data_IF_551887723667
#
_entry.id   IF_551887723667
#
_cell.length_a   1.000
_cell.length_b   1.000
_cell.length_c   1.000
_cell.angle_alpha   90.00
_cell.angle_beta   90.00
_cell.angle_gamma   90.00
#
_symmetry.space_group_name_H-M   'P 1'
#
loop_
_entity.id
_entity.type
_entity.pdbx_description
1 polymer ?
#
# COMPACT_ATOMS: atom_id res chain seq x y z
N UNK A 1 15.64 -28.86 5.73
CA UNK A 1 14.63 -27.84 4.91
C UNK A 1 14.79 -26.74 5.46
N UNK A 2 15.61 -26.49 6.49
CA UNK A 2 15.93 -24.85 7.45
C UNK A 2 17.06 -24.24 6.34
N UNK A 3 17.69 -25.33 5.82
CA UNK A 3 19.10 -24.61 5.19
C UNK A 3 18.42 -24.32 3.65
N UNK A 4 17.39 -24.83 2.90
CA UNK A 4 16.85 -24.44 2.11
C UNK A 4 15.50 -23.04 1.81
N UNK A 5 14.78 -22.90 2.79
CA UNK A 5 14.34 -22.07 3.27
C UNK A 5 14.71 -21.81 4.71
N UNK A 6 15.84 -20.27 4.68
CA UNK A 6 16.07 -19.63 5.96
C UNK A 6 15.11 -19.02 6.58
N UNK A 7 15.48 -18.63 7.91
CA UNK A 7 14.31 -17.19 8.63
C UNK A 7 15.20 -16.34 8.14
N UNK A 8 14.35 -15.02 7.37
CA UNK A 8 15.14 -13.98 7.07
C UNK A 8 14.90 -12.66 7.86
N UNK A 9 15.66 -11.97 7.89
CA UNK A 9 15.73 -10.94 8.96
C UNK A 9 16.32 -9.51 9.09
N UNK A 10 16.01 -8.55 9.18
CA UNK A 10 16.13 -7.23 9.14
C UNK A 10 17.58 -7.28 10.13
N UNK A 11 18.67 -6.94 9.88
CA UNK A 11 20.15 -6.84 10.74
C UNK A 11 19.72 -5.84 11.51
N UNK A 12 19.26 -4.51 11.37
CA UNK A 12 19.18 -3.25 11.84
C UNK A 12 18.04 -3.42 13.24
N UNK A 13 17.24 -3.50 12.39
CA UNK A 13 15.03 -3.96 13.50
C UNK A 13 15.47 -5.04 14.18
N UNK A 14 16.17 -5.99 13.67
CA UNK A 14 16.19 -7.69 14.07
C UNK A 14 14.74 -8.05 13.57
N UNK A 15 13.97 -7.56 13.38
CA UNK A 15 12.44 -8.01 12.79
C UNK A 15 12.67 -8.98 11.71
N UNK A 16 11.61 -9.62 12.07
CA UNK A 16 11.52 -11.54 10.69
C UNK A 16 10.97 -11.10 9.40
N UNK A 17 11.15 -10.35 8.20
CA UNK A 17 10.85 -10.30 7.18
C UNK A 17 10.30 -11.58 6.82
N UNK A 18 10.72 -13.16 6.57
CA UNK A 18 9.99 -14.30 6.44
C UNK A 18 10.48 -15.50 7.05
N UNK A 19 9.31 -16.21 7.30
CA UNK A 19 9.66 -17.64 8.50
C UNK A 19 9.25 -17.51 9.49
N UNK A 20 7.99 -16.26 9.68
CA UNK A 20 7.58 -16.25 11.20
C UNK A 20 7.25 -17.69 11.86
N UNK A 21 6.51 -18.32 10.73
CA UNK A 21 6.29 -19.67 11.29
C UNK A 21 7.11 -20.44 11.72
N UNK A 22 8.40 -20.81 11.34
CA UNK A 22 9.27 -21.48 11.68
C UNK A 22 9.83 -20.90 12.93
N UNK A 23 9.84 -19.55 12.94
CA UNK A 23 10.77 -19.11 14.00
C UNK A 23 9.51 -19.45 15.28
N UNK A 24 7.79 -19.46 15.25
CA UNK A 24 7.20 -19.59 16.16
C UNK A 24 6.93 -21.10 16.56
N UNK A 25 7.23 -22.19 15.50
CA UNK A 25 8.06 -23.42 15.67
C UNK A 25 9.39 -23.77 16.67
N UNK A 26 10.03 -22.90 16.64
CA UNK A 26 11.43 -23.12 17.36
C UNK A 26 11.39 -22.40 18.56
N UNK A 27 10.37 -21.36 18.51
CA UNK A 27 10.01 -21.42 20.31
C UNK A 27 9.29 -22.33 20.82
N UNK A 28 8.48 -22.89 20.36
CA UNK A 28 7.43 -23.63 20.97
C UNK A 28 8.00 -25.22 21.17
N UNK A 29 9.46 -25.56 20.79
CA UNK A 29 10.35 -26.79 21.53
C UNK A 29 11.20 -25.82 21.98
N UNK A 30 11.27 -24.84 22.40
CA UNK A 30 12.14 -24.40 23.63
C UNK A 30 13.61 -24.01 23.34
N UNK A 31 13.90 -23.80 22.09
CA UNK A 31 15.27 -23.63 21.78
C UNK A 31 14.85 -22.13 22.13
N UNK A 32 16.77 -21.50 22.53
CA UNK A 32 16.82 -20.45 22.87
C UNK A 32 18.10 -19.92 21.67
N UNK A 33 18.68 -20.45 20.92
CA UNK A 33 19.49 -20.24 20.44
C UNK A 33 19.66 -20.82 18.40
N UNK A 34 19.07 -20.15 17.35
CA UNK A 34 18.95 -20.35 16.41
C UNK A 34 20.47 -20.67 15.27
N UNK A 35 20.78 -21.74 14.95
CA UNK A 35 21.86 -22.06 13.97
C UNK A 35 22.00 -20.59 13.04
N UNK A 36 22.96 -20.16 12.87
CA UNK A 36 23.28 -19.19 11.69
C UNK A 36 22.95 -19.60 10.21
N UNK A 37 23.15 -20.86 9.93
CA UNK A 37 23.08 -21.65 8.86
C UNK A 37 21.35 -21.30 8.32
N UNK A 38 20.29 -21.52 9.36
CA UNK A 38 18.98 -21.39 9.48
C UNK A 38 18.53 -20.19 9.24
N UNK A 39 19.14 -19.01 9.15
CA UNK A 39 19.16 -17.48 9.04
C UNK A 39 19.88 -16.63 8.13
N UNK A 40 19.03 -15.68 7.36
CA UNK A 40 19.74 -14.81 6.75
C UNK A 40 19.94 -13.70 6.94
N UNK A 41 20.56 -12.83 7.10
CA UNK A 41 20.50 -11.04 6.83
C UNK A 41 20.12 -10.45 6.21
N UNK A 42 18.93 -9.72 5.67
CA UNK A 42 19.10 -9.09 4.82
C UNK A 42 19.67 -7.44 4.80
N UNK A 43 20.92 -8.21 4.36
CA UNK A 43 22.05 -6.65 4.44
C UNK A 43 21.88 -5.80 3.03
N UNK A 44 21.47 -7.20 2.11
CA UNK A 44 21.32 -6.62 0.60
C UNK A 44 20.09 -5.87 0.05
N UNK A 45 18.90 -5.60 0.79
CA UNK A 45 18.09 -5.26 0.52
C UNK A 45 17.64 -3.89 0.84
N UNK A 46 17.14 -2.93 0.04
CA UNK A 46 16.36 -1.64 0.48
C UNK A 46 15.09 -1.67 1.28
N UNK A 47 14.96 -0.65 2.03
CA UNK A 47 13.98 -0.72 3.29
C UNK A 47 12.73 -1.05 2.07
N UNK A 48 12.89 -0.43 0.94
CA UNK A 48 11.05 -0.93 -0.06
C UNK A 48 11.30 -2.44 -0.30
N UNK A 49 12.47 -3.25 -0.59
CA UNK A 49 12.94 -4.65 -1.19
C UNK A 49 12.46 -5.52 -0.13
N UNK A 50 12.43 -5.11 1.06
CA UNK A 50 12.46 -5.26 2.62
C UNK A 50 11.03 -5.90 2.52
N UNK A 51 10.38 -5.00 2.14
CA UNK A 51 8.92 -4.57 2.25
C UNK A 51 8.29 -5.05 0.94
N UNK A 52 8.43 -5.43 -0.09
CA UNK A 52 8.09 -6.27 -0.92
C UNK A 52 8.56 -7.44 -0.93
N UNK A 53 9.69 -7.73 -0.26
CA UNK A 53 9.89 -9.26 0.06
C UNK A 53 8.84 -9.76 0.62
N UNK A 54 8.00 -9.29 1.87
CA UNK A 54 7.55 -9.81 2.91
C UNK A 54 6.20 -9.92 2.39
N UNK A 55 5.49 -8.79 1.01
CA UNK A 55 4.37 -9.15 1.07
C UNK A 55 4.46 -10.35 -0.14
N UNK A 56 5.67 -10.69 -1.28
CA UNK A 56 5.33 -11.97 -2.24
C UNK A 56 6.05 -13.07 -1.32
N UNK A 57 6.78 -13.11 0.05
CA UNK A 57 6.88 -14.57 1.02
C UNK A 57 5.18 -14.62 1.04
N UNK A 58 4.46 -13.68 1.60
CA UNK A 58 3.39 -13.79 2.42
C UNK A 58 1.77 -13.92 1.85
N UNK A 59 2.06 -13.32 0.59
CA UNK A 59 1.02 -13.33 -0.12
C UNK A 59 -0.15 -14.49 -0.61
N UNK A 60 0.51 -15.95 -0.45
CA UNK A 60 -0.02 -17.34 -0.58
C UNK A 60 -0.60 -17.46 0.76
N UNK A 61 -0.27 -17.38 1.57
CA UNK A 61 -0.82 -17.72 2.85
C UNK A 61 -0.74 -17.27 3.97
N UNK A 62 -0.75 -15.53 3.81
CA UNK A 62 -0.56 -14.54 4.43
C UNK A 62 -2.34 -14.27 5.11
N UNK A 63 -1.68 -13.81 6.49
CA UNK A 63 -3.67 -13.20 7.29
C UNK A 63 -2.98 -11.53 7.12
N UNK A 64 -4.24 -10.86 6.34
CA UNK A 64 -4.04 -9.44 5.81
C UNK A 64 -4.85 -8.90 6.59
N UNK A 65 -4.62 -7.56 7.22
CA UNK A 65 -4.88 -6.32 7.86
C UNK A 65 -5.12 -5.36 7.30
N UNK A 66 -6.44 -5.07 6.05
CA UNK A 66 -6.41 -4.19 5.07
C UNK A 66 -6.35 -2.82 5.26
N UNK A 67 -6.68 -2.58 6.38
CA UNK A 67 -5.99 -0.85 7.13
C UNK A 67 -4.55 -0.90 6.92
N UNK A 68 -3.34 -1.48 7.88
CA UNK A 68 -2.37 -1.18 7.86
C UNK A 68 -2.13 -1.57 6.08
N UNK A 69 -2.38 -2.79 5.43
CA UNK A 69 -1.64 -3.02 4.48
C UNK A 69 -1.44 -1.86 3.49
N UNK A 70 -2.67 -1.21 3.11
CA UNK A 70 -3.32 0.20 2.54
C UNK A 70 -2.38 1.86 3.62
N UNK A 71 -1.96 1.39 4.34
CA UNK A 71 -1.16 2.69 5.31
C UNK A 71 0.21 2.14 5.11
N UNK A 72 0.72 0.98 5.11
CA UNK A 72 2.36 0.89 4.54
C UNK A 72 2.64 0.63 3.81
N UNK A 73 2.00 0.34 2.64
CA UNK A 73 1.65 -0.79 1.59
C UNK A 73 1.42 -0.02 0.11
N UNK A 74 0.36 1.09 0.82
CA UNK A 74 -0.42 1.50 -0.27
C UNK A 74 0.82 1.86 -2.00
N UNK A 75 1.80 2.02 -1.68
CA UNK A 75 3.01 1.89 -2.47
C UNK A 75 2.94 1.01 -3.96
N UNK A 76 2.68 -0.36 -3.72
CA UNK A 76 2.82 -1.23 -4.25
C UNK A 76 1.28 -1.49 -5.01
N UNK A 77 1.20 -2.59 -6.06
CA UNK A 77 0.26 -2.66 -6.81
C UNK A 77 0.02 -3.97 -6.28
N UNK A 78 -1.00 -4.61 -5.47
CA UNK A 78 -1.14 -5.72 -4.84
C UNK A 78 -1.39 -7.02 -5.29
N UNK A 79 -2.26 -6.20 -6.23
CA UNK A 79 -3.55 -7.36 -6.83
C UNK A 79 -2.06 -7.25 -8.25
N UNK A 80 -1.18 -6.92 -8.57
CA UNK A 80 -0.44 -6.93 -9.23
C UNK A 80 0.43 -8.58 -9.07
N UNK A 81 0.91 -8.39 -6.98
CA UNK A 81 1.45 -9.06 -7.01
C UNK A 81 0.38 -10.43 -6.69
N UNK A 82 -0.72 -10.51 -6.83
CA UNK A 82 -1.63 -11.70 -6.79
C UNK A 82 -1.93 -11.74 -5.43
N UNK A 83 -2.62 -10.32 -4.85
CA UNK A 83 -3.75 -10.51 -3.31
C UNK A 83 -4.66 -10.73 -4.20
N UNK A 84 -5.59 -10.77 -3.37
CA UNK A 84 -7.07 -10.96 -3.98
C UNK A 84 -7.64 -9.75 -2.61
N UNK A 85 -7.64 -8.62 -3.11
CA UNK A 85 -7.81 -7.42 -2.55
C UNK A 85 -9.83 -7.62 -2.30
N UNK A 86 -10.41 -7.23 -1.23
CA UNK A 86 -11.53 -7.15 -1.43
C UNK A 86 -12.15 -6.01 -2.00
N UNK A 87 -13.19 -6.21 -2.67
CA UNK A 87 -13.80 -5.22 -3.50
C UNK A 87 -14.39 -4.55 -2.81
N UNK A 88 -14.24 -3.05 -2.61
CA UNK A 88 -14.48 -1.66 -2.43
C UNK A 88 -15.70 -1.44 -3.12
N UNK A 89 -16.27 -1.72 -2.93
CA UNK A 89 -17.51 -0.79 -3.42
C UNK A 89 -17.58 0.57 -3.60
N UNK A 90 -16.50 1.06 -4.25
CA UNK A 90 -17.08 2.69 -4.35
C UNK A 90 -18.24 3.05 -4.66
N UNK A 91 -18.61 3.68 -3.85
CA UNK A 91 -20.09 4.35 -4.26
C UNK A 91 -19.74 5.18 -5.80
N UNK A 92 -20.04 5.22 -6.69
CA UNK A 92 -19.76 6.02 -7.79
C UNK A 92 -20.16 7.56 -7.18
N UNK A 93 -19.36 7.84 -7.56
CA UNK A 93 -19.37 9.64 -6.67
C UNK A 93 -20.50 10.61 -7.93
N UNK A 94 -21.85 10.52 -7.14
CA UNK A 94 -22.81 10.49 -7.71
C UNK A 94 -22.44 12.14 -9.32
N UNK A 95 -22.09 11.81 -10.33
CA UNK A 95 -22.05 12.61 -10.97
C UNK A 95 -23.49 12.80 -11.42
N UNK A 96 -24.05 14.15 -11.68
CA UNK A 96 -25.28 14.53 -11.46
C UNK A 96 -25.11 14.41 -13.43
N UNK A 97 -25.66 13.46 -13.95
CA UNK A 97 -25.52 13.25 -15.59
C UNK A 97 -26.19 14.40 -16.37
N UNK A 98 -26.89 15.07 -15.55
CA UNK A 98 -27.21 16.74 -16.23
C UNK A 98 -26.07 17.92 -16.12
N UNK A 99 -25.25 17.91 -16.68
CA UNK A 99 -24.40 19.02 -17.08
C UNK A 99 -25.45 19.63 -17.61
N UNK A 100 -25.95 20.23 -16.89
CA UNK A 100 -26.96 21.57 -17.24
C UNK A 100 -26.08 22.41 -17.66
N UNK A 101 -25.89 23.00 -18.92
CA UNK A 101 -25.27 24.23 -19.63
C UNK A 101 -26.29 25.11 -18.72
N UNK A 102 -25.44 25.84 -18.04
CA UNK A 102 -26.26 26.89 -17.59
C UNK A 102 -25.78 28.12 -18.51
N UNK A 103 -27.21 28.18 -19.08
CA UNK A 103 -27.45 29.45 -20.28
C UNK A 103 -27.61 30.68 -19.11
N UNK A 104 -26.75 31.56 -18.84
CA UNK A 104 -26.70 32.35 -18.18
C UNK A 104 -27.07 33.11 -19.37
N UNK A 105 -28.11 33.93 -19.57
CA UNK A 105 -28.59 35.20 -19.82
C UNK A 105 -28.57 35.99 -18.81
N UNK A 106 -27.68 36.07 -18.42
CA UNK A 106 -26.80 37.15 -17.57
C UNK A 106 -26.54 38.69 -18.12
N UNK A 107 -27.26 39.10 -18.17
CA UNK A 107 -26.98 41.00 -18.54
C UNK A 107 -25.34 41.12 -18.00
N UNK A 108 -24.74 41.87 -18.63
CA UNK A 108 -23.58 41.87 -17.76
C UNK A 108 -23.44 43.64 -18.01
N UNK A 109 -24.14 44.25 -16.60
CA UNK A 109 -23.94 45.97 -16.65
C UNK A 109 -22.47 46.92 -16.82
N UNK A 110 -21.75 46.10 -16.39
CA UNK A 110 -20.06 46.95 -16.19
C UNK A 110 -19.19 46.25 -17.23
N UNK A 111 -18.54 47.01 -17.98
CA UNK A 111 -17.43 46.67 -18.95
C UNK A 111 -15.79 47.40 -18.42
N UNK A 112 -15.09 46.83 -18.10
CA UNK A 112 -13.63 47.16 -17.93
C UNK A 112 -13.04 47.80 -18.83
N UNK A 113 -12.73 49.63 -19.38
CA UNK A 113 -12.28 49.92 -20.57
C UNK A 113 -10.62 49.88 -20.93
N UNK A 114 -10.09 48.55 -19.97
CA UNK A 114 -8.45 48.62 -20.05
C UNK A 114 -8.68 47.48 -21.03
N UNK A 115 -9.42 46.37 -20.63
CA UNK A 115 -8.96 45.08 -20.99
C UNK A 115 -10.53 44.29 -21.70
N UNK A 116 -11.45 44.82 -21.48
CA UNK A 116 -12.86 44.93 -21.92
C UNK A 116 -13.52 44.17 -21.12
N UNK A 117 -13.39 43.20 -19.89
CA UNK A 117 -13.96 42.03 -19.44
C UNK A 117 -15.29 42.76 -18.86
N UNK A 118 -16.18 42.04 -19.05
CA UNK A 118 -17.73 42.54 -18.26
C UNK A 118 -18.20 41.80 -17.02
N UNK A 119 -18.64 42.52 -16.16
CA UNK A 119 -19.21 41.96 -14.91
C UNK A 119 -20.37 42.86 -14.29
N UNK A 120 -20.96 41.98 -13.32
CA UNK A 120 -21.80 42.65 -12.65
C UNK A 120 -21.64 43.35 -11.31
N UNK A 121 -21.73 44.22 -10.59
CA UNK A 121 -21.74 44.41 -8.97
C UNK A 121 -22.48 43.66 -8.75
N UNK A 122 -22.42 43.03 -7.09
CA UNK A 122 -23.39 42.44 -6.41
C UNK A 122 -24.13 43.46 -5.91
#
# INVERSE_FOLDING_TARGET
MMKLRPIVYDPETMYVLGGNQRLAAIRKLGMKEIPDEWTIAATDLTPEQQKEFVLRDNVQLGEWDFEILSAEFGEFDLEEMGMDMPEIEAEEPYVPSETKEIETDIAFDHKCPKCGFEFNES
#
